data_IF_320174821583
#
_entry.id   IF_320174821583
#
_cell.length_a   1.000
_cell.length_b   1.000
_cell.length_c   1.000
_cell.angle_alpha   90.00
_cell.angle_beta   90.00
_cell.angle_gamma   90.00
#
_symmetry.space_group_name_H-M   'P 1'
#
loop_
_entity.id
_entity.type
_entity.pdbx_description
1 polymer ?
#
# COMPACT_ATOMS: atom_id res chain seq x y z
N UNK A 1 6.76 -22.79 70.24
CA UNK A 1 5.33 -22.15 70.07
C UNK A 1 5.05 -22.43 68.71
N UNK A 2 3.65 -22.99 68.71
CA UNK A 2 3.02 -23.61 67.15
C UNK A 2 2.01 -21.85 67.29
N UNK A 3 1.68 -21.75 65.82
CA UNK A 3 0.42 -20.68 65.30
C UNK A 3 0.99 -21.00 63.77
N UNK A 4 0.82 -21.78 63.00
CA UNK A 4 -1.07 -21.88 61.73
C UNK A 4 -0.74 -20.84 61.06
N UNK A 5 -0.86 -21.12 59.59
CA UNK A 5 -1.18 -20.18 58.53
C UNK A 5 -2.72 -20.29 57.93
N UNK A 6 -2.81 -19.19 57.19
CA UNK A 6 -3.99 -19.34 56.22
C UNK A 6 -3.45 -18.54 54.77
N UNK A 7 -2.32 -18.80 53.99
CA UNK A 7 -2.71 -19.45 52.76
C UNK A 7 -4.06 -18.49 52.16
N UNK A 8 -3.51 -17.69 51.00
CA UNK A 8 -4.64 -17.18 49.88
C UNK A 8 -3.86 -17.78 48.77
N UNK A 9 -4.75 -18.68 48.43
CA UNK A 9 -4.50 -19.21 46.95
C UNK A 9 -4.85 -18.38 46.08
N UNK A 10 -3.64 -17.97 45.03
CA UNK A 10 -4.03 -17.18 43.65
C UNK A 10 -4.10 -18.39 42.81
N UNK A 11 -5.06 -18.82 42.09
CA UNK A 11 -5.57 -19.48 41.21
C UNK A 11 -4.75 -19.28 39.45
N UNK A 12 -3.62 -19.35 39.25
CA UNK A 12 -2.94 -19.40 37.86
C UNK A 12 -3.94 -20.39 37.37
N UNK A 13 -4.69 -20.10 36.14
CA UNK A 13 -5.67 -20.80 34.91
C UNK A 13 -4.18 -21.02 34.17
N UNK A 14 -3.58 -22.27 34.32
CA UNK A 14 -2.96 -22.47 32.74
C UNK A 14 -4.37 -23.41 31.75
N UNK A 15 -4.69 -22.98 31.06
CA UNK A 15 -5.17 -24.12 29.61
C UNK A 15 -4.32 -24.07 29.22
N UNK A 16 -3.75 -25.53 29.04
CA UNK A 16 -3.35 -26.19 28.18
C UNK A 16 -4.54 -27.44 27.58
N UNK A 17 -5.52 -27.16 26.34
CA UNK A 17 -5.82 -27.46 25.69
C UNK A 17 -5.54 -28.16 24.60
N UNK A 18 -5.08 -29.19 24.39
CA UNK A 18 -4.76 -30.46 23.47
C UNK A 18 -5.89 -30.30 22.26
N UNK A 19 -5.91 -30.01 21.16
CA UNK A 19 -7.12 -30.66 19.99
C UNK A 19 -6.26 -31.38 19.42
N UNK A 20 -6.97 -32.63 19.44
CA UNK A 20 -7.55 -33.84 18.46
C UNK A 20 -8.31 -33.60 17.56
N UNK A 21 -7.19 -33.68 16.34
CA UNK A 21 -8.14 -33.28 15.20
C UNK A 21 -8.77 -34.86 14.80
N UNK A 22 -10.18 -35.28 14.34
CA UNK A 22 -10.85 -36.07 13.62
C UNK A 22 -11.04 -35.40 12.31
N UNK A 23 -9.79 -36.38 10.93
CA UNK A 23 -10.35 -35.84 9.83
C UNK A 23 -11.58 -36.95 9.29
N UNK A 24 -12.79 -36.69 9.01
CA UNK A 24 -13.90 -37.04 7.93
C UNK A 24 -13.27 -36.32 6.64
N UNK A 25 -13.06 -37.29 5.56
CA UNK A 25 -12.89 -37.01 4.15
C UNK A 25 -14.40 -37.13 3.71
N UNK A 26 -15.10 -35.84 2.93
CA UNK A 26 -16.01 -35.78 2.04
C UNK A 26 -15.32 -34.49 1.00
N UNK A 27 -15.45 -34.67 0.00
CA UNK A 27 -14.88 -33.83 -0.89
C UNK A 27 -15.29 -32.33 -1.44
N UNK A 28 -14.79 -31.52 -1.55
CA UNK A 28 -15.09 -29.75 -1.92
C UNK A 28 -15.08 -28.89 -1.36
N UNK A 29 -14.08 -27.87 -1.51
CA UNK A 29 -14.39 -26.33 -0.94
C UNK A 29 -13.96 -26.24 0.57
N UNK A 30 -12.89 -26.69 1.57
CA UNK A 30 -12.26 -25.91 2.42
C UNK A 30 -11.73 -24.51 2.60
N UNK A 31 -12.52 -23.51 2.98
CA UNK A 31 -12.15 -22.58 3.48
C UNK A 31 -12.05 -22.74 5.43
N UNK A 32 -11.25 -22.95 5.42
CA UNK A 32 -10.51 -23.50 6.91
C UNK A 32 -11.15 -22.26 8.06
N UNK A 33 -12.27 -22.08 8.72
CA UNK A 33 -12.04 -20.98 9.57
C UNK A 33 -12.83 -22.13 11.06
N UNK A 34 -12.01 -22.49 11.84
CA UNK A 34 -12.27 -23.15 13.07
C UNK A 34 -13.66 -22.50 13.95
N UNK A 35 -14.57 -23.47 14.60
CA UNK A 35 -15.53 -22.67 15.34
C UNK A 35 -15.11 -23.43 16.58
N UNK A 36 -15.13 -22.21 17.62
CA UNK A 36 -15.06 -22.34 18.89
C UNK A 36 -16.31 -22.16 19.70
N UNK A 37 -17.11 -23.64 20.04
CA UNK A 37 -18.43 -23.48 21.17
C UNK A 37 -18.05 -23.50 22.34
N UNK A 38 -19.08 -22.59 22.99
CA UNK A 38 -19.05 -22.58 24.59
C UNK A 38 -20.02 -23.25 24.58
N UNK A 39 -20.45 -23.70 26.43
CA UNK A 39 -21.19 -24.89 27.11
C UNK A 39 -22.32 -24.26 27.24
N UNK A 40 -23.07 -23.15 26.44
CA UNK A 40 -24.90 -23.45 26.62
C UNK A 40 -25.16 -23.84 25.46
N UNK A 41 -24.41 -24.37 24.13
CA UNK A 41 -25.23 -24.34 22.99
C UNK A 41 -25.55 -23.24 22.12
N UNK A 42 -25.17 -22.05 22.51
CA UNK A 42 -25.80 -20.69 21.93
C UNK A 42 -24.44 -20.43 20.87
N UNK A 43 -25.07 -20.56 19.86
CA UNK A 43 -23.79 -19.65 19.08
C UNK A 43 -23.78 -18.52 18.97
N UNK A 44 -22.84 -17.97 19.45
CA UNK A 44 -22.20 -16.43 19.29
C UNK A 44 -22.10 -16.52 17.56
N UNK A 45 -23.07 -16.17 17.06
CA UNK A 45 -22.54 -15.37 16.04
C UNK A 45 -21.70 -14.08 16.27
N UNK A 46 -20.61 -14.97 15.23
CA UNK A 46 -19.29 -13.59 15.45
C UNK A 46 -20.42 -12.12 15.06
N UNK A 47 -19.48 -11.37 15.62
CA UNK A 47 -20.25 -10.00 15.34
C UNK A 47 -19.77 -9.45 14.18
N UNK A 48 -20.44 -9.25 13.25
CA UNK A 48 -20.42 -8.58 11.49
C UNK A 48 -19.47 -7.31 12.38
N UNK A 49 -18.18 -6.94 11.96
CA UNK A 49 -17.45 -6.13 11.69
C UNK A 49 -18.40 -4.96 10.76
N UNK A 50 -18.94 -4.12 11.33
CA UNK A 50 -19.56 -2.80 10.30
C UNK A 50 -18.95 -2.46 8.98
N UNK A 51 -18.93 -3.37 8.16
CA UNK A 51 -18.42 -2.84 6.60
C UNK A 51 -18.66 -1.40 6.46
N UNK A 52 -18.82 -0.78 7.37
CA UNK A 52 -19.31 0.91 6.85
C UNK A 52 -17.84 1.63 6.76
N UNK A 53 -17.29 1.20 5.78
CA UNK A 53 -16.55 1.92 4.78
C UNK A 53 -16.34 1.93 2.94
N UNK A 54 -17.86 2.23 3.01
CA UNK A 54 -18.08 2.43 1.49
C UNK A 54 -17.03 2.94 0.79
N UNK A 55 -16.26 1.94 -0.01
CA UNK A 55 -15.31 2.82 -0.61
C UNK A 55 -15.79 3.88 -1.75
N UNK A 56 -15.56 4.68 -2.24
CA UNK A 56 -16.35 5.29 -3.06
C UNK A 56 -16.65 4.92 -4.18
N UNK A 57 -17.70 5.13 -4.50
CA UNK A 57 -18.53 4.63 -5.69
C UNK A 57 -17.66 4.58 -6.69
N UNK A 58 -16.99 4.12 -7.51
CA UNK A 58 -15.76 4.20 -9.00
C UNK A 58 -17.04 3.42 -9.79
N UNK A 59 -17.73 4.21 -10.36
CA UNK A 59 -18.47 3.79 -11.47
C UNK A 59 -17.12 4.04 -12.62
N UNK A 60 -17.27 2.79 -13.46
CA UNK A 60 -16.00 2.97 -14.86
C UNK A 60 -14.69 3.01 -14.62
N UNK A 61 -13.94 2.49 -13.85
CA UNK A 61 -12.57 2.82 -13.71
C UNK A 61 -12.02 1.20 -14.35
N UNK A 62 -11.27 1.61 -15.31
CA UNK A 62 -10.37 -0.04 -15.85
C UNK A 62 -10.26 -0.92 -14.64
N UNK A 63 -9.69 -2.29 -14.87
CA UNK A 63 -9.55 -3.24 -13.76
C UNK A 63 -8.37 -2.83 -13.03
N UNK A 64 -7.45 -2.71 -14.20
CA UNK A 64 -6.00 -2.60 -13.59
C UNK A 64 -5.52 -0.66 -12.46
N UNK A 65 -6.48 0.04 -12.63
CA UNK A 65 -6.55 0.94 -11.83
C UNK A 65 -7.54 0.61 -10.43
N UNK A 66 -8.58 -0.14 -10.77
CA UNK A 66 -9.27 -0.41 -9.23
C UNK A 66 -8.22 -1.21 -8.64
N UNK A 67 -7.52 -2.32 -9.36
CA UNK A 67 -6.09 -3.38 -8.41
C UNK A 67 -5.15 -2.36 -7.92
N UNK A 68 -4.70 -0.98 -8.97
CA UNK A 68 -3.86 0.03 -8.18
C UNK A 68 -4.47 0.72 -6.93
N UNK A 69 -5.76 1.25 -7.05
CA UNK A 69 -5.75 1.69 -5.49
C UNK A 69 -5.88 0.92 -4.70
N UNK A 70 -6.66 -0.17 -4.72
CA UNK A 70 -6.78 -1.20 -3.64
C UNK A 70 -5.34 -1.62 -2.91
N UNK A 71 -4.34 -1.62 -3.74
CA UNK A 71 -3.00 -2.35 -3.56
C UNK A 71 -2.36 -1.01 -2.89
N UNK A 72 -2.41 0.22 -3.55
CA UNK A 72 -1.71 1.71 -3.02
C UNK A 72 -2.15 1.94 -1.36
N UNK A 73 -3.79 1.42 -0.88
CA UNK A 73 -4.46 1.66 0.12
C UNK A 73 -4.16 0.92 0.91
N UNK A 74 -3.60 -0.42 0.67
CA UNK A 74 -3.37 -1.44 1.64
C UNK A 74 -2.01 -1.45 2.10
N UNK A 75 -1.05 -0.79 0.97
CA UNK A 75 0.42 -0.26 1.32
C UNK A 75 0.41 0.91 1.94
N UNK A 76 -0.55 1.49 2.07
CA UNK A 76 -0.36 2.71 2.73
C UNK A 76 -0.82 2.52 4.40
N UNK A 77 -1.18 2.06 4.73
CA UNK A 77 -1.55 1.44 6.30
C UNK A 77 -0.30 1.19 7.14
N UNK A 78 0.28 0.84 6.26
CA UNK A 78 1.41 -0.19 7.06
C UNK A 78 2.98 0.30 6.42
N UNK A 79 3.00 0.43 5.25
CA UNK A 79 4.09 0.70 4.41
C UNK A 79 5.27 -0.48 4.30
N UNK A 80 4.40 -1.80 4.35
CA UNK A 80 5.10 -3.22 4.11
C UNK A 80 6.25 -3.27 3.00
N UNK A 81 6.91 -2.86 3.05
CA UNK A 81 8.05 -2.88 1.97
C UNK A 81 8.54 -4.81 1.09
N UNK A 82 8.76 -5.22 0.48
CA UNK A 82 9.25 -6.36 -0.07
C UNK A 82 10.33 -6.22 -0.89
N UNK A 83 11.29 -7.40 0.26
CA UNK A 83 12.41 -6.97 -0.38
C UNK A 83 12.93 -7.85 -1.80
N UNK A 84 13.73 -7.40 -2.74
CA UNK A 84 13.62 -7.96 -4.07
C UNK A 84 15.16 -7.96 -4.25
N UNK A 85 15.58 -9.29 -5.21
CA UNK A 85 17.04 -9.36 -5.24
C UNK A 85 17.73 -8.45 -6.16
N UNK A 86 16.84 -8.19 -7.35
CA UNK A 86 17.10 -6.77 -8.53
C UNK A 86 16.29 -5.30 -8.31
N UNK A 87 17.20 -4.32 -8.43
CA UNK A 87 16.93 -3.04 -8.43
C UNK A 87 15.72 -2.37 -9.17
N UNK A 88 15.93 -2.92 -10.87
CA UNK A 88 15.20 -2.76 -11.96
C UNK A 88 15.47 -4.30 -12.48
N UNK A 89 14.04 -4.89 -12.95
CA UNK A 89 13.64 -5.64 -13.91
C UNK A 89 12.48 -5.16 -14.24
N UNK A 90 12.46 -5.12 -16.07
CA UNK A 90 11.59 -4.47 -17.06
C UNK A 90 10.79 -5.97 -17.19
N UNK A 91 9.56 -5.97 -17.86
CA UNK A 91 8.67 -6.54 -19.00
C UNK A 91 8.90 -6.48 -20.30
N UNK A 92 8.45 -4.80 -20.43
CA UNK A 92 9.11 -4.78 -21.65
C UNK A 92 9.80 -3.36 -21.13
N UNK A 93 11.29 -2.73 -21.84
CA UNK A 93 12.06 -2.23 -21.36
C UNK A 93 11.73 -0.50 -22.15
N UNK A 94 11.88 -0.60 -22.62
CA UNK A 94 10.89 0.67 -24.09
C UNK A 94 10.11 0.89 -23.76
N UNK A 95 8.78 0.27 -23.80
CA UNK A 95 7.13 1.24 -23.42
C UNK A 95 7.13 1.39 -21.90
N UNK A 96 7.97 1.15 -20.59
CA UNK A 96 8.56 1.46 -19.90
C UNK A 96 8.71 2.82 -19.48
N UNK A 97 10.06 2.96 -20.32
CA UNK A 97 10.44 3.96 -20.45
C UNK A 97 10.24 5.19 -20.84
N UNK A 98 8.98 4.45 -22.28
CA UNK A 98 8.55 6.07 -22.45
C UNK A 98 7.50 6.22 -21.76
N UNK A 99 6.33 5.35 -20.99
CA UNK A 99 5.56 6.15 -20.09
C UNK A 99 5.76 6.43 -19.36
N UNK A 100 6.74 6.37 -18.35
CA UNK A 100 7.60 6.88 -17.47
C UNK A 100 7.82 8.15 -17.67
N UNK A 101 8.55 8.63 -18.92
CA UNK A 101 8.51 10.04 -19.24
C UNK A 101 7.30 10.64 -19.30
N UNK A 102 6.09 9.67 -19.86
CA UNK A 102 4.80 10.94 -19.98
C UNK A 102 3.97 10.76 -18.77
N UNK A 103 3.98 10.12 -17.64
CA UNK A 103 4.11 10.37 -16.37
C UNK A 103 4.97 11.67 -15.85
N UNK A 104 5.99 11.80 -16.14
CA UNK A 104 6.67 12.96 -15.56
C UNK A 104 6.44 14.38 -16.23
N UNK A 105 5.99 14.42 -17.35
CA UNK A 105 6.12 15.16 -18.55
C UNK A 105 4.79 15.61 -17.53
N UNK A 106 3.57 15.07 -17.83
CA UNK A 106 2.60 15.00 -17.03
C UNK A 106 2.60 15.82 -15.43
N UNK A 107 3.51 15.57 -14.83
CA UNK A 107 3.91 15.99 -13.59
C UNK A 107 4.49 17.79 -13.47
N UNK A 108 5.07 17.53 -15.06
CA UNK A 108 5.69 19.15 -14.84
C UNK A 108 4.79 19.80 -15.42
N UNK A 109 3.85 19.53 -16.30
CA UNK A 109 3.06 20.66 -17.02
C UNK A 109 2.09 20.84 -15.23
N UNK A 110 1.72 19.74 -14.83
CA UNK A 110 0.55 20.33 -13.68
C UNK A 110 1.47 21.19 -12.29
N UNK A 111 2.39 21.09 -12.22
CA UNK A 111 3.25 21.36 -11.14
C UNK A 111 3.98 22.65 -11.32
N UNK A 112 3.54 22.84 -12.70
CA UNK A 112 4.72 24.33 -13.32
C UNK A 112 6.41 23.89 -12.77
N UNK A 113 6.74 23.12 -13.58
CA UNK A 113 8.24 22.36 -13.01
C UNK A 113 8.43 22.45 -11.75
N UNK A 114 7.61 21.57 -10.57
CA UNK A 114 7.54 21.66 -9.41
C UNK A 114 7.66 23.01 -8.96
N UNK A 115 6.98 23.83 -9.39
CA UNK A 115 7.06 25.37 -8.42
C UNK A 115 5.83 25.61 -8.04
N UNK A 116 4.72 24.88 -8.73
CA UNK A 116 3.18 24.66 -7.82
C UNK A 116 2.75 23.64 -7.42
N UNK A 117 2.09 23.58 -6.34
CA UNK A 117 1.38 22.16 -5.85
C UNK A 117 -0.29 22.62 -5.56
N UNK A 118 -0.80 23.39 -5.77
CA UNK A 118 -1.93 24.12 -5.46
C UNK A 118 -3.06 23.56 -6.43
N UNK A 119 -2.50 22.45 -7.70
CA UNK A 119 -3.36 21.61 -8.35
C UNK A 119 -3.94 20.78 -7.84
N UNK A 120 -3.32 20.06 -6.70
CA UNK A 120 -4.36 19.15 -5.46
C UNK A 120 -5.67 19.75 -5.58
N UNK A 121 -5.77 20.84 -5.54
CA UNK A 121 -7.35 21.58 -5.75
C UNK A 121 -8.12 21.29 -6.78
N UNK A 122 -8.22 19.57 -7.26
CA UNK A 122 -9.65 19.58 -8.45
C UNK A 122 -8.86 17.99 -9.27
N UNK A 123 -7.75 17.65 -8.70
CA UNK A 123 -7.63 16.47 -9.33
C UNK A 123 -8.29 15.63 -9.66
N UNK A 124 -9.16 14.80 -8.62
CA UNK A 124 -10.60 14.34 -8.21
C UNK A 124 -11.04 14.28 -10.03
N UNK A 125 -11.53 15.31 -10.13
CA UNK A 125 -12.41 16.09 -12.03
C UNK A 125 -11.13 16.11 -13.09
N UNK A 126 -10.22 16.11 -12.63
CA UNK A 126 -9.36 16.17 -13.73
C UNK A 126 -9.00 14.82 -14.56
N UNK A 127 -9.44 14.64 -15.80
CA UNK A 127 -9.52 13.78 -16.53
C UNK A 127 -7.70 13.12 -17.07
N UNK A 128 -7.29 14.47 -16.86
CA UNK A 128 -5.32 13.64 -18.06
C UNK A 128 -5.03 13.62 -16.02
N UNK A 129 -5.44 13.67 -15.41
CA UNK A 129 -4.95 12.86 -13.76
C UNK A 129 -5.13 11.77 -13.54
N UNK A 130 -6.66 11.32 -14.46
CA UNK A 130 -7.08 9.82 -14.07
C UNK A 130 -6.25 9.03 -15.16
N UNK A 131 -5.82 9.46 -16.27
CA UNK A 131 -5.03 8.92 -17.44
C UNK A 131 -3.55 8.77 -16.63
N UNK A 132 -3.17 9.47 -15.94
CA UNK A 132 -1.93 9.37 -14.97
C UNK A 132 -1.97 8.57 -14.29
N UNK A 133 -2.76 8.58 -13.82
CA UNK A 133 -2.71 7.25 -12.43
C UNK A 133 -3.45 5.87 -12.78
N UNK A 134 -3.99 5.88 -14.33
CA UNK A 134 -4.13 4.64 -15.01
C UNK A 134 -2.44 4.36 -15.96
N UNK A 135 -1.46 4.82 -15.99
CA UNK A 135 -0.43 5.10 -15.95
C UNK A 135 0.80 4.46 -15.93
N UNK A 136 0.70 4.86 -14.36
CA UNK A 136 1.27 4.64 -13.10
C UNK A 136 1.04 3.38 -12.29
N UNK A 137 -0.42 3.12 -12.70
CA UNK A 137 -0.83 1.55 -12.90
C UNK A 137 -0.30 0.10 -13.59
N UNK A 138 -0.33 1.31 -14.91
CA UNK A 138 0.72 0.12 -15.87
C UNK A 138 1.93 0.48 -15.25
N UNK A 139 2.59 0.88 -15.50
CA UNK A 139 4.20 0.83 -14.73
C UNK A 139 4.33 -0.24 -13.77
N UNK A 140 2.95 -0.24 -12.32
CA UNK A 140 3.46 -1.28 -11.95
C UNK A 140 2.97 -2.89 -12.12
N UNK A 141 2.14 -2.76 -12.94
CA UNK A 141 1.90 -4.08 -13.60
C UNK A 141 2.23 -4.36 -14.69
N UNK A 142 2.50 -3.99 -15.46
CA UNK A 142 2.61 -3.99 -17.02
C UNK A 142 4.22 -3.83 -17.48
N UNK A 143 4.91 -2.49 -17.02
CA UNK A 143 6.07 -1.99 -16.57
C UNK A 143 7.05 -2.91 -16.71
N UNK A 144 6.74 -2.94 -15.15
CA UNK A 144 8.20 -3.60 -14.61
C UNK A 144 7.71 -5.22 -14.05
N UNK A 145 8.87 -5.44 -13.61
CA UNK A 145 8.88 -7.55 -12.84
C UNK A 145 8.91 -7.21 -11.55
N UNK A 146 9.25 -8.24 -10.64
CA UNK A 146 9.81 -8.31 -9.68
C UNK A 146 11.13 -7.69 -9.16
N UNK A 147 10.96 -6.33 -8.72
CA UNK A 147 11.79 -5.38 -8.61
C UNK A 147 12.02 -4.78 -7.33
N UNK A 148 12.93 -3.95 -7.07
CA UNK A 148 12.97 -3.23 -5.66
C UNK A 148 11.81 -1.50 -6.18
N UNK A 149 12.10 -1.35 -7.34
CA UNK A 149 11.12 0.09 -7.78
C UNK A 149 10.06 -0.39 -7.80
N UNK A 150 9.29 -1.25 -7.54
CA UNK A 150 7.79 -1.57 -7.07
C UNK A 150 7.58 -1.34 -6.20
N UNK A 151 8.54 -1.23 -4.71
CA UNK A 151 8.54 -0.49 -3.34
C UNK A 151 8.15 0.69 -3.89
N UNK A 152 8.90 1.56 -4.66
CA UNK A 152 8.91 3.34 -5.22
C UNK A 152 7.33 3.04 -6.05
N UNK A 153 7.33 2.36 -6.32
CA UNK A 153 5.76 2.44 -7.01
C UNK A 153 4.31 2.35 -6.54
N UNK A 154 4.91 1.28 -5.19
CA UNK A 154 4.00 1.40 -3.72
C UNK A 154 3.86 2.88 -3.40
N UNK A 155 4.73 3.93 -2.90
CA UNK A 155 5.23 4.94 -2.23
C UNK A 155 4.29 5.62 -3.10
N UNK A 156 4.67 5.85 -4.64
CA UNK A 156 3.74 6.82 -5.89
C UNK A 156 2.42 6.58 -5.83
N UNK A 157 1.91 5.39 -5.44
CA UNK A 157 0.51 4.85 -5.05
C UNK A 157 0.20 5.79 -4.00
N UNK A 158 0.42 5.45 -2.59
CA UNK A 158 0.13 6.61 -1.19
C UNK A 158 0.23 7.92 -1.68
N UNK A 159 1.03 8.36 -2.28
CA UNK A 159 1.12 9.84 -2.38
C UNK A 159 -0.31 10.58 -3.76
N UNK A 160 -0.30 10.05 -4.38
CA UNK A 160 -1.67 9.62 -5.31
C UNK A 160 -2.91 9.66 -4.49
N UNK A 161 -2.93 8.88 -3.90
CA UNK A 161 -3.93 8.65 -2.88
C UNK A 161 -4.20 9.94 -1.81
N UNK A 162 -2.99 10.50 -1.42
CA UNK A 162 -3.05 11.79 -0.21
C UNK A 162 -3.47 13.32 -1.07
N UNK A 163 -2.40 13.11 -2.09
CA UNK A 163 -2.76 14.28 -3.06
C UNK A 163 -4.31 14.23 -3.72
N UNK A 164 -4.60 13.72 -3.95
CA UNK A 164 -5.96 13.23 -4.24
C UNK A 164 -7.07 13.13 -3.37
N UNK A 165 -7.47 12.53 -2.38
CA UNK A 165 -8.64 12.50 -1.71
C UNK A 165 -8.33 13.56 -0.11
N UNK A 166 -6.72 13.72 0.13
CA UNK A 166 -7.03 14.75 0.85
C UNK A 166 -6.12 16.44 0.83
N UNK A 167 -5.60 16.17 -0.51
CA UNK A 167 -5.97 17.31 -1.52
C UNK A 167 -4.74 17.98 -1.05
N UNK A 168 -3.44 17.30 -0.48
CA UNK A 168 -2.32 17.43 0.03
C UNK A 168 -1.87 17.65 -0.68
N UNK A 169 -0.77 19.38 -0.55
CA UNK A 169 0.24 19.81 -1.22
C UNK A 169 1.12 18.81 -1.18
N UNK A 170 1.97 18.33 -0.05
CA UNK A 170 3.31 17.89 0.52
C UNK A 170 3.32 16.56 -0.68
N UNK A 171 2.02 15.86 -0.51
CA UNK A 171 2.16 14.93 -1.35
C UNK A 171 2.17 14.91 -2.63
N UNK A 172 1.76 15.66 -3.47
CA UNK A 172 2.19 15.90 -4.79
C UNK A 172 3.32 17.03 -4.77
N UNK A 173 4.12 17.05 -3.95
CA UNK A 173 5.71 17.62 -4.22
C UNK A 173 6.68 16.46 -3.78
N UNK A 174 6.30 15.69 -2.99
CA UNK A 174 6.85 14.14 -2.81
C UNK A 174 6.31 13.36 -4.13
N UNK A 175 4.98 13.51 -4.78
CA UNK A 175 5.37 12.93 -5.97
C UNK A 175 5.72 13.46 -6.85
N UNK A 176 6.22 14.27 -7.04
CA UNK A 176 6.58 14.77 -8.45
C UNK A 176 8.12 14.49 -8.19
N UNK A 177 8.86 14.36 -6.67
CA UNK A 177 10.03 14.48 -7.23
C UNK A 177 10.30 12.94 -7.21
N UNK A 178 9.49 12.18 -6.31
CA UNK A 178 9.44 10.58 -6.68
C UNK A 178 9.89 10.14 -8.41
N UNK A 179 8.59 10.50 -8.72
CA UNK A 179 8.85 10.33 -10.27
C UNK A 179 9.56 10.70 -11.00
N UNK A 180 10.76 12.05 -10.75
CA UNK A 180 11.50 12.59 -11.30
C UNK A 180 12.82 12.21 -11.14
N UNK A 181 13.01 11.51 -9.93
CA UNK A 181 14.06 10.81 -9.60
C UNK A 181 13.80 9.16 -10.50
N UNK A 182 12.90 8.24 -10.53
CA UNK A 182 12.55 7.29 -10.91
C UNK A 182 12.85 7.47 -12.70
N UNK A 183 12.04 8.27 -13.34
CA UNK A 183 12.54 8.65 -14.44
C UNK A 183 13.73 9.10 -15.05
N UNK A 184 14.53 9.82 -13.93
CA UNK A 184 16.14 10.00 -14.37
C UNK A 184 16.80 8.57 -14.02
N UNK A 185 16.56 7.59 -13.60
CA UNK A 185 17.21 6.87 -13.35
C UNK A 185 17.18 5.74 -14.44
N UNK A 186 16.00 5.58 -14.35
CA UNK A 186 15.62 4.54 -16.16
C UNK A 186 15.54 4.93 -16.63
N UNK A 187 15.78 5.98 -17.26
CA UNK A 187 16.76 6.98 -18.60
C UNK A 187 18.21 6.52 -18.23
N UNK A 188 18.95 6.57 -17.40
CA UNK A 188 20.38 6.37 -17.10
C UNK A 188 21.27 7.89 -16.92
N UNK A 189 20.22 8.57 -16.71
CA UNK A 189 20.59 9.71 -16.00
C UNK A 189 20.54 10.23 -14.33
N UNK A 190 21.36 11.13 -13.73
CA UNK A 190 21.56 11.39 -12.21
C UNK A 190 19.96 11.81 -11.93
N UNK A 191 20.00 11.18 -10.81
CA UNK A 191 18.79 11.29 -10.14
C UNK A 191 18.83 12.67 -9.19
N UNK A 192 18.09 13.86 -9.10
CA UNK A 192 17.79 14.86 -8.36
C UNK A 192 17.83 15.37 -7.01
N UNK A 193 16.53 14.48 -6.75
CA UNK A 193 16.05 14.55 -5.68
C UNK A 193 16.96 13.89 -4.07
N UNK A 194 16.96 12.66 -5.32
CA UNK A 194 17.70 11.00 -4.44
C UNK A 194 16.31 10.67 -3.25
N UNK A 195 15.12 10.92 -3.52
CA UNK A 195 14.40 10.36 -2.36
C UNK A 195 13.12 9.40 -2.73
N UNK A 196 14.23 8.40 -3.56
CA UNK A 196 13.34 6.91 -4.14
C UNK A 196 13.96 5.79 -2.80
N UNK A 197 12.97 4.99 -2.21
CA UNK A 197 13.56 4.13 -1.26
C UNK A 197 15.18 3.12 -2.10
N UNK A 198 14.63 3.04 -3.11
CA UNK A 198 15.52 1.86 -4.28
C UNK A 198 16.84 2.58 -4.37
N UNK A 199 16.96 3.81 -4.68
CA UNK A 199 18.06 4.25 -5.43
C UNK A 199 18.86 5.44 -4.50
N UNK A 200 17.60 6.13 -3.62
CA UNK A 200 17.99 7.22 -2.87
C UNK A 200 19.04 6.84 -2.01
N UNK A 201 19.12 8.07 -0.83
CA UNK A 201 19.86 7.64 -0.07
C UNK A 201 18.98 8.31 1.53
N UNK A 202 19.65 8.58 2.30
CA UNK A 202 18.91 9.35 3.74
C UNK A 202 17.70 10.14 3.68
N UNK A 203 17.47 10.69 2.50
CA UNK A 203 16.54 11.74 1.86
C UNK A 203 15.01 10.77 1.34
N UNK A 204 15.12 9.57 1.48
CA UNK A 204 14.38 8.29 1.36
C UNK A 204 13.35 8.48 3.24
N UNK A 205 13.75 8.42 4.09
CA UNK A 205 13.42 8.91 5.40
C UNK A 205 12.04 10.00 5.59
N UNK A 206 12.91 11.46 4.78
CA UNK A 206 11.88 12.01 4.67
C UNK A 206 10.30 11.39 4.37
N UNK A 207 10.55 11.24 3.15
CA UNK A 207 9.06 10.38 2.23
C UNK A 207 8.49 9.27 3.58
N UNK A 208 9.29 8.61 4.10
CA UNK A 208 8.40 7.66 4.87
C UNK A 208 7.74 7.94 6.44
N UNK A 209 8.52 8.99 6.49
CA UNK A 209 8.03 9.85 7.76
C UNK A 209 6.82 10.36 7.91
N UNK A 210 7.07 11.27 6.51
CA UNK A 210 5.88 11.82 5.91
C UNK A 210 4.78 11.00 6.25
N UNK A 211 4.81 9.99 5.04
CA UNK A 211 3.95 8.83 4.71
C UNK A 211 3.28 8.31 5.69
N UNK A 212 4.12 8.26 7.10
CA UNK A 212 3.64 7.45 8.49
C UNK A 212 2.82 8.77 9.16
N UNK A 213 3.35 9.61 8.96
CA UNK A 213 2.14 10.61 9.91
C UNK A 213 1.09 10.69 9.13
N UNK A 214 0.51 9.93 7.89
CA UNK A 214 -1.04 10.20 7.31
C UNK A 214 -1.59 9.05 7.71
N UNK A 215 -0.84 7.89 8.56
CA UNK A 215 -1.76 6.50 9.30
C UNK A 215 -2.63 7.44 10.24
#
# INVERSE_FOLDING_TARGET
MKRIIPTVTGAVLLFTGAIAVYAEESETNSTTRTNVVNVDNEVLQSSEFPSKYESPKHKERSYVVNKFRETSYSFSLGLNYVDFEKDIAYKNEEATKERLQSVKNYLDKLTDNGNDFSAVNGLQRNDEWKEFVEDVAHLKYSGFDKSEILNDLNVVGALILQAEMHKDEPSLEFLYKTISDLNSIVQGTSDEYKITRTFGNDSFEEVQTYLKSKL
#
